data_IF_592745820686
#
_entry.id   IF_592745820686
#
_cell.length_a   1.000
_cell.length_b   1.000
_cell.length_c   1.000
_cell.angle_alpha   90.00
_cell.angle_beta   90.00
_cell.angle_gamma   90.00
#
_symmetry.space_group_name_H-M   'P 1'
#
loop_
_entity.id
_entity.type
_entity.pdbx_description
1 polymer ?
#
# COMPACT_ATOMS: atom_id res chain seq x y z
N UNK A 1 3.55 -55.64 -33.04
CA UNK A 1 3.22 -54.52 -33.13
C UNK A 1 3.99 -54.14 -34.13
N UNK A 2 3.10 -53.95 -35.32
CA UNK A 2 3.98 -53.39 -36.25
C UNK A 2 4.90 -52.00 -36.12
N UNK A 3 5.76 -51.53 -36.31
CA UNK A 3 6.01 -49.96 -36.06
C UNK A 3 5.35 -48.87 -36.23
N UNK A 4 4.34 -49.33 -37.15
CA UNK A 4 3.62 -48.17 -37.46
C UNK A 4 1.80 -48.11 -36.14
N UNK A 5 2.15 -49.06 -35.80
CA UNK A 5 0.99 -49.71 -34.51
C UNK A 5 1.23 -48.39 -33.44
N UNK A 6 2.67 -49.17 -33.13
CA UNK A 6 3.08 -48.30 -31.79
C UNK A 6 3.62 -46.77 -31.99
N UNK A 7 3.78 -46.09 -33.15
CA UNK A 7 3.89 -44.66 -33.50
C UNK A 7 1.88 -44.44 -33.25
N UNK A 8 1.38 -44.94 -34.04
CA UNK A 8 0.07 -44.49 -33.70
C UNK A 8 -0.89 -44.34 -31.88
N UNK A 9 -0.48 -45.32 -31.56
CA UNK A 9 -0.67 -45.41 -29.96
C UNK A 9 0.04 -43.75 -29.10
N UNK A 10 1.59 -43.88 -29.70
CA UNK A 10 2.28 -42.93 -28.88
C UNK A 10 1.83 -41.43 -29.33
N UNK A 11 1.34 -40.84 -30.51
CA UNK A 11 0.35 -39.93 -31.31
C UNK A 11 -0.67 -39.90 -30.50
N UNK A 12 -1.70 -40.86 -30.30
CA UNK A 12 -2.67 -41.12 -29.58
C UNK A 12 -2.83 -40.32 -28.07
N UNK A 13 -1.71 -40.90 -27.44
CA UNK A 13 -1.38 -40.53 -25.76
C UNK A 13 -1.05 -39.11 -25.66
N UNK A 14 -0.84 -38.97 -26.97
CA UNK A 14 0.12 -37.54 -26.60
C UNK A 14 -1.12 -36.58 -26.89
N UNK A 15 -2.09 -36.99 -27.99
CA UNK A 15 -3.62 -35.81 -28.29
C UNK A 15 -4.07 -36.09 -26.71
N UNK A 16 -4.65 -36.87 -25.94
CA UNK A 16 -5.21 -37.43 -24.46
C UNK A 16 -4.67 -36.71 -23.28
N UNK A 17 -3.02 -36.54 -23.44
CA UNK A 17 -2.13 -35.82 -22.64
C UNK A 17 -2.46 -34.54 -22.84
N UNK A 18 -2.52 -33.99 -23.89
CA UNK A 18 -2.66 -32.34 -24.19
C UNK A 18 -4.12 -31.70 -24.24
N UNK A 19 -4.64 -32.50 -24.36
CA UNK A 19 -6.52 -32.44 -23.95
C UNK A 19 -6.70 -32.34 -22.96
N UNK A 20 -6.33 -33.42 -22.09
CA UNK A 20 -6.17 -33.55 -20.54
C UNK A 20 -5.42 -31.91 -19.81
N UNK A 21 -4.61 -31.53 -20.33
CA UNK A 21 -3.74 -30.50 -19.82
C UNK A 21 -4.36 -28.82 -20.15
N UNK A 22 -5.12 -29.63 -21.52
CA UNK A 22 -5.84 -27.72 -21.70
C UNK A 22 -7.28 -27.69 -20.92
N UNK A 23 -7.70 -28.64 -20.28
CA UNK A 23 -9.07 -29.24 -19.68
C UNK A 23 -8.79 -28.41 -18.33
N UNK A 24 -7.27 -29.37 -17.64
CA UNK A 24 -7.07 -28.43 -16.17
C UNK A 24 -6.69 -27.10 -16.46
N UNK A 25 -6.03 -26.57 -17.32
CA UNK A 25 -5.70 -25.14 -17.29
C UNK A 25 -7.01 -24.36 -16.97
N UNK A 26 -7.80 -24.97 -18.40
CA UNK A 26 -9.62 -24.47 -18.08
C UNK A 26 -10.48 -24.25 -16.79
N UNK A 27 -10.04 -24.79 -16.42
CA UNK A 27 -10.48 -25.05 -15.19
C UNK A 27 -10.41 -24.25 -13.64
N UNK A 28 -8.46 -24.60 -13.67
CA UNK A 28 -8.00 -23.47 -12.87
C UNK A 28 -8.13 -22.05 -13.18
N UNK A 29 -8.52 -21.54 -15.12
CA UNK A 29 -8.87 -20.31 -15.23
C UNK A 29 -10.07 -19.52 -14.78
N UNK A 30 -11.17 -20.99 -14.66
CA UNK A 30 -12.26 -20.62 -14.13
C UNK A 30 -12.47 -19.74 -12.34
N UNK A 31 -13.21 -18.94 -11.86
CA UNK A 31 -13.48 -18.31 -10.97
C UNK A 31 -14.77 -18.65 -10.44
N UNK A 32 -15.31 -19.28 -9.43
CA UNK A 32 -16.58 -19.55 -9.19
C UNK A 32 -17.55 -18.65 -8.69
N UNK A 33 -17.14 -17.45 -7.66
CA UNK A 33 -17.51 -16.20 -7.25
C UNK A 33 -17.14 -14.91 -7.70
N UNK A 34 -16.54 -14.84 -9.11
CA UNK A 34 -16.15 -13.43 -9.75
C UNK A 34 -16.14 -13.48 -11.13
N UNK A 35 -16.68 -12.36 -11.42
CA UNK A 35 -16.63 -12.48 -13.17
C UNK A 35 -15.72 -12.91 -13.93
N UNK A 36 -14.90 -12.96 -14.66
CA UNK A 36 -14.14 -13.00 -16.00
C UNK A 36 -13.76 -11.67 -16.41
N UNK A 37 -12.62 -11.44 -15.97
CA UNK A 37 -12.21 -10.09 -16.60
C UNK A 37 -12.07 -10.56 -18.38
N UNK A 38 -12.34 -8.98 -18.29
CA UNK A 38 -12.70 -8.80 -20.10
C UNK A 38 -11.23 -8.78 -20.65
N UNK A 39 -10.47 -9.58 -21.88
CA UNK A 39 -9.45 -9.47 -22.36
C UNK A 39 -8.58 -8.11 -22.75
N UNK A 40 -9.77 -7.12 -23.48
CA UNK A 40 -8.80 -5.82 -23.75
C UNK A 40 -8.55 -4.80 -22.40
N UNK A 41 -8.99 -5.59 -21.25
CA UNK A 41 -8.27 -4.60 -19.84
C UNK A 41 -7.32 -5.41 -19.22
N UNK A 42 -6.61 -6.62 -19.90
CA UNK A 42 -5.77 -7.76 -19.14
C UNK A 42 -4.59 -6.83 -20.44
N UNK A 43 -3.47 -5.78 -19.22
CA UNK A 43 -2.29 -6.44 -20.22
C UNK A 43 -1.54 -7.50 -20.88
N UNK A 44 -1.15 -7.45 -22.09
CA UNK A 44 -0.50 -8.84 -22.19
C UNK A 44 1.57 -8.80 -22.38
N UNK A 45 1.93 -9.66 -21.99
CA UNK A 45 3.86 -9.23 -22.17
C UNK A 45 3.69 -10.26 -23.63
N UNK A 46 4.83 -9.36 -24.34
CA UNK A 46 5.40 -9.65 -25.62
C UNK A 46 6.04 -11.16 -25.73
N UNK A 47 7.07 -11.47 -24.61
CA UNK A 47 7.10 -12.84 -24.50
C UNK A 47 6.18 -14.13 -24.37
N UNK A 48 5.08 -14.10 -24.03
CA UNK A 48 4.66 -14.57 -24.04
C UNK A 48 3.77 -15.06 -25.19
N UNK A 49 3.47 -14.03 -26.08
CA UNK A 49 2.86 -14.32 -27.59
C UNK A 49 3.77 -15.02 -28.00
N UNK A 50 5.27 -14.75 -27.91
CA UNK A 50 5.83 -15.06 -28.98
C UNK A 50 6.22 -16.43 -28.82
N UNK A 51 6.03 -16.69 -27.46
CA UNK A 51 6.34 -18.40 -27.14
C UNK A 51 5.59 -19.24 -27.56
N UNK A 52 3.98 -18.28 -27.52
CA UNK A 52 2.89 -19.40 -27.55
C UNK A 52 2.44 -19.10 -29.25
N UNK A 53 3.23 -18.42 -30.35
CA UNK A 53 3.43 -18.23 -31.55
C UNK A 53 4.10 -19.43 -32.02
N UNK A 54 5.85 -19.80 -31.18
CA UNK A 54 6.60 -20.85 -31.76
C UNK A 54 6.16 -21.95 -31.60
N UNK A 55 5.37 -22.20 -30.28
CA UNK A 55 5.06 -23.40 -29.60
C UNK A 55 3.92 -23.83 -31.00
N UNK A 56 2.86 -22.77 -31.88
CA UNK A 56 2.03 -22.80 -32.92
C UNK A 56 2.56 -23.57 -34.20
N UNK A 57 4.36 -23.44 -34.53
CA UNK A 57 4.78 -23.06 -35.74
C UNK A 57 4.93 -22.02 -36.52
N UNK A 58 4.70 -20.88 -35.89
CA UNK A 58 4.61 -19.43 -36.38
C UNK A 58 5.88 -18.62 -35.90
N UNK A 59 6.37 -17.87 -36.77
CA UNK A 59 7.37 -16.98 -36.75
C UNK A 59 6.75 -15.80 -35.79
N UNK A 60 7.73 -15.80 -35.06
CA UNK A 60 7.32 -14.72 -33.74
C UNK A 60 8.00 -12.98 -33.91
N UNK A 61 9.58 -13.15 -34.96
CA UNK A 61 10.22 -12.18 -35.26
C UNK A 61 9.79 -10.20 -35.53
N UNK A 62 8.09 -10.62 -36.08
CA UNK A 62 7.20 -9.58 -36.50
C UNK A 62 6.68 -9.27 -35.15
N UNK A 63 6.13 -9.39 -34.77
CA UNK A 63 6.24 -9.41 -33.26
C UNK A 63 6.67 -9.08 -32.27
N UNK A 64 7.86 -9.62 -32.18
CA UNK A 64 8.75 -8.61 -31.09
C UNK A 64 9.24 -7.50 -31.99
N UNK A 65 9.54 -7.22 -33.39
CA UNK A 65 10.08 -6.28 -33.90
C UNK A 65 9.41 -5.14 -33.39
N UNK A 66 7.69 -5.15 -33.44
CA UNK A 66 6.76 -4.00 -32.85
C UNK A 66 6.99 -3.55 -31.51
N UNK A 67 7.44 -4.19 -30.83
CA UNK A 67 7.31 -4.03 -29.13
C UNK A 67 8.90 -3.56 -28.57
N UNK A 68 9.78 -3.26 -29.73
CA UNK A 68 11.13 -2.41 -29.62
C UNK A 68 10.92 -1.26 -29.94
N UNK A 69 10.43 -0.15 -28.96
CA UNK A 69 9.44 1.21 -29.18
C UNK A 69 11.47 1.72 -28.57
N UNK A 70 11.84 2.41 -29.49
CA UNK A 70 13.22 2.60 -29.15
C UNK A 70 12.50 4.08 -28.49
N UNK A 71 13.27 4.24 -27.15
CA UNK A 71 12.88 5.37 -26.00
C UNK A 71 13.70 6.02 -26.83
N UNK A 72 13.39 7.21 -27.18
CA UNK A 72 14.47 8.15 -27.70
C UNK A 72 14.54 9.07 -26.42
N UNK A 73 16.19 8.46 -26.08
CA UNK A 73 16.80 9.48 -24.85
C UNK A 73 16.45 10.76 -25.04
N UNK A 74 15.63 11.07 -23.73
CA UNK A 74 15.41 12.35 -23.46
C UNK A 74 16.53 12.87 -22.55
N UNK A 75 16.98 14.19 -22.94
CA UNK A 75 18.40 14.42 -22.61
C UNK A 75 18.52 14.44 -21.22
N UNK A 76 20.09 14.39 -20.88
CA UNK A 76 19.74 13.67 -19.33
C UNK A 76 19.66 14.55 -18.19
N UNK A 77 19.93 16.05 -18.94
CA UNK A 77 19.33 17.44 -18.23
C UNK A 77 18.31 17.50 -17.76
N UNK A 78 17.16 16.35 -17.59
CA UNK A 78 15.83 16.22 -17.28
C UNK A 78 16.07 14.82 -16.25
N UNK A 79 16.75 14.40 -16.35
CA UNK A 79 16.80 12.76 -15.55
C UNK A 79 17.06 13.02 -14.17
N UNK A 80 18.08 14.29 -13.88
CA UNK A 80 18.74 14.37 -12.86
C UNK A 80 17.93 15.42 -11.83
N UNK A 81 16.85 15.26 -11.44
CA UNK A 81 16.12 16.40 -10.73
C UNK A 81 15.06 15.66 -9.93
N UNK A 82 15.33 14.59 -9.25
CA UNK A 82 14.37 14.18 -8.72
C UNK A 82 14.01 14.98 -7.06
N UNK A 83 15.25 15.72 -7.12
CA UNK A 83 14.92 16.41 -6.31
C UNK A 83 15.30 18.12 -6.72
N UNK A 84 13.65 17.87 -7.16
CA UNK A 84 13.32 19.24 -6.88
C UNK A 84 13.14 19.60 -5.90
N UNK A 85 13.68 20.16 -5.16
CA UNK A 85 13.57 20.83 -3.56
C UNK A 85 12.06 20.79 -3.53
N UNK A 86 11.53 20.07 -2.30
CA UNK A 86 9.20 20.45 -2.29
C UNK A 86 9.13 21.95 -1.81
N UNK A 87 10.58 22.53 -1.99
CA UNK A 87 10.38 24.38 -1.64
C UNK A 87 9.49 24.54 -3.17
N UNK A 88 9.47 24.56 -3.92
CA UNK A 88 9.59 25.57 -5.34
C UNK A 88 8.81 25.35 -6.22
N UNK A 89 7.98 23.73 -6.92
CA UNK A 89 7.33 23.61 -7.23
C UNK A 89 5.44 23.24 -7.29
N UNK A 90 4.93 23.94 -5.99
CA UNK A 90 3.89 23.87 -5.59
C UNK A 90 3.98 25.35 -5.03
N UNK A 91 3.05 26.53 -6.12
CA UNK A 91 2.21 27.36 -5.07
C UNK A 91 1.06 26.40 -4.32
N UNK A 92 1.58 26.04 -3.32
CA UNK A 92 0.56 25.69 -2.50
C UNK A 92 -0.05 27.22 -1.42
N UNK A 93 -0.94 27.63 -2.36
CA UNK A 93 -1.67 28.27 -2.17
C UNK A 93 -3.06 27.95 -1.23
N UNK A 94 -2.25 26.76 -0.11
CA UNK A 94 -3.14 26.42 0.49
C UNK A 94 -3.86 27.53 1.17
N UNK A 95 -5.34 27.83 0.86
CA UNK A 95 -6.17 29.15 1.47
C UNK A 95 -5.83 29.31 2.95
N UNK A 96 -5.39 27.87 3.91
CA UNK A 96 -5.15 27.99 4.81
C UNK A 96 -3.76 28.35 5.55
N UNK A 97 -3.57 29.69 5.70
CA UNK A 97 -1.95 29.84 6.19
C UNK A 97 -1.74 29.11 7.59
N UNK A 98 -0.33 28.50 7.69
CA UNK A 98 -0.44 28.13 9.15
C UNK A 98 -0.64 29.20 9.92
N UNK A 99 -1.28 28.72 11.09
CA UNK A 99 -1.60 29.85 12.25
C UNK A 99 -0.45 30.24 13.05
N UNK A 100 0.57 28.59 13.09
CA UNK A 100 1.61 28.70 14.12
C UNK A 100 3.08 29.56 13.48
N UNK A 101 2.79 29.81 12.14
CA UNK A 101 3.91 30.93 11.25
C UNK A 101 3.42 32.69 11.15
N UNK A 102 1.82 32.40 11.31
CA UNK A 102 1.16 33.57 10.79
C UNK A 102 1.69 34.86 11.88
N UNK A 103 2.17 34.38 12.98
CA UNK A 103 3.08 35.77 14.05
C UNK A 103 4.54 35.96 14.30
N UNK A 104 5.37 35.13 13.16
CA UNK A 104 6.60 34.59 13.20
C UNK A 104 7.85 35.02 12.11
N UNK A 105 8.19 36.00 11.75
CA UNK A 105 9.44 36.60 10.71
C UNK A 105 9.65 35.20 10.01
N UNK A 106 10.75 34.86 10.51
CA UNK A 106 11.37 33.51 9.81
C UNK A 106 11.47 32.05 10.68
N UNK A 107 11.39 31.26 9.56
CA UNK A 107 11.69 29.61 10.16
C UNK A 107 12.78 29.77 11.52
N UNK A 108 14.13 30.75 11.74
CA UNK A 108 14.57 30.25 12.72
C UNK A 108 13.91 30.83 13.87
N UNK A 109 13.14 31.81 13.70
CA UNK A 109 12.22 31.98 15.11
C UNK A 109 11.05 31.13 15.38
N UNK A 110 10.75 30.43 13.92
CA UNK A 110 9.68 29.18 14.48
C UNK A 110 10.35 28.06 15.13
N UNK A 111 11.51 27.71 14.87
CA UNK A 111 12.06 26.80 15.54
C UNK A 111 12.26 26.75 17.06
N UNK A 112 12.45 27.82 17.72
CA UNK A 112 12.98 28.59 18.99
C UNK A 112 11.72 28.74 19.53
N UNK A 113 10.68 29.40 18.77
CA UNK A 113 9.28 29.32 19.48
C UNK A 113 9.08 27.64 19.81
N UNK A 114 9.08 26.43 18.86
CA UNK A 114 8.67 25.27 19.48
C UNK A 114 9.54 24.40 19.94
N UNK A 115 10.64 24.71 20.33
CA UNK A 115 11.60 24.32 21.34
C UNK A 115 11.16 24.93 22.77
N UNK A 116 10.53 26.57 22.99
CA UNK A 116 10.19 26.63 23.94
C UNK A 116 9.00 25.89 24.36
N UNK A 117 7.89 26.15 23.20
CA UNK A 117 6.64 25.17 23.36
C UNK A 117 6.59 23.58 24.53
N UNK A 118 7.87 22.74 23.65
CA UNK A 118 8.10 21.27 24.29
C UNK A 118 8.68 21.49 25.42
N UNK A 119 9.72 22.74 25.88
CA UNK A 119 10.30 22.94 27.20
C UNK A 119 8.88 22.90 28.44
N UNK A 120 7.90 23.82 27.83
CA UNK A 120 6.67 24.36 28.63
C UNK A 120 5.57 22.52 28.97
N UNK A 121 5.97 22.28 27.81
CA UNK A 121 4.75 21.11 27.86
C UNK A 121 5.68 19.88 28.90
N UNK A 122 7.13 19.82 29.40
CA UNK A 122 7.86 19.03 30.45
C UNK A 122 7.06 18.83 31.62
N UNK A 123 6.31 19.58 31.88
CA UNK A 123 5.74 20.04 33.58
C UNK A 123 4.29 18.79 33.58
N UNK A 124 3.74 19.44 32.52
CA UNK A 124 2.52 18.24 32.54
C UNK A 124 2.80 16.81 32.24
N UNK A 125 3.60 16.77 31.16
CA UNK A 125 4.02 15.34 30.61
C UNK A 125 4.48 14.70 32.21
N UNK A 126 5.13 15.21 33.05
CA UNK A 126 5.74 14.96 34.55
C UNK A 126 4.81 14.12 35.31
N UNK A 127 3.83 15.20 35.13
CA UNK A 127 2.49 15.18 36.09
C UNK A 127 1.65 13.74 35.20
N UNK A 128 1.97 12.74 33.79
CA UNK A 128 1.30 12.49 33.19
C UNK A 128 -0.14 12.12 32.92
N UNK A 129 -0.40 14.54 32.42
CA UNK A 129 -1.60 14.46 31.41
C UNK A 129 -1.59 14.26 30.38
N UNK A 130 -2.99 14.20 30.05
CA UNK A 130 -3.34 13.65 28.86
C UNK A 130 -2.87 15.14 27.29
N UNK A 131 -3.21 15.96 28.19
CA UNK A 131 -2.85 17.09 27.16
C UNK A 131 -3.00 18.82 28.06
N UNK A 132 -3.08 19.61 27.50
CA UNK A 132 -3.39 20.89 27.92
C UNK A 132 -4.90 20.92 28.69
N UNK A 133 -5.37 20.28 28.04
CA UNK A 133 -7.21 20.63 28.15
C UNK A 133 -7.21 19.26 29.58
N UNK A 134 -6.39 18.92 30.05
CA UNK A 134 -6.56 17.75 31.14
C UNK A 134 -6.29 18.40 32.77
N UNK A 135 -7.31 19.31 33.00
CA UNK A 135 -6.93 20.64 34.43
C UNK A 135 -7.75 19.29 35.34
N UNK A 136 -8.56 18.07 35.32
CA UNK A 136 -8.83 17.51 36.21
C UNK A 136 -8.33 17.45 37.89
N UNK A 137 -9.07 17.53 38.96
CA UNK A 137 -8.59 17.74 39.98
C UNK A 137 -9.24 16.32 40.64
N UNK A 138 -8.63 15.42 41.31
CA UNK A 138 -8.72 14.43 41.99
C UNK A 138 -8.87 14.48 43.52
N UNK A 139 -10.25 13.97 43.94
CA UNK A 139 -9.82 13.92 45.68
C UNK A 139 -9.43 12.86 46.05
N UNK A 140 -8.18 13.83 46.92
CA UNK A 140 -7.49 13.31 47.60
C UNK A 140 -7.92 12.13 48.86
N UNK A 141 -8.90 12.24 49.63
CA UNK A 141 -9.31 11.84 50.77
C UNK A 141 -10.88 11.56 50.45
N UNK A 142 -11.70 10.83 49.46
CA UNK A 142 -13.43 11.08 49.05
C UNK A 142 -13.44 10.05 50.69
N UNK A 143 -15.04 11.26 50.95
CA UNK A 143 -15.43 11.08 52.30
C UNK A 143 -16.22 9.74 52.62
N UNK A 144 -16.72 9.20 51.79
CA UNK A 144 -17.01 7.40 51.79
C UNK A 144 -16.50 6.45 52.32
N UNK A 145 -14.88 6.90 52.02
CA UNK A 145 -13.75 5.43 52.38
C UNK A 145 -13.42 6.43 53.96
N UNK A 146 -13.28 7.54 54.76
CA UNK A 146 -12.39 8.00 55.75
C UNK A 146 -13.79 8.36 56.95
N UNK A 147 -14.54 8.63 56.63
CA UNK A 147 -15.59 9.71 57.24
C UNK A 147 -16.17 8.74 58.50
N UNK A 148 -16.57 7.12 58.13
CA UNK A 148 -17.48 6.58 59.07
C UNK A 148 -17.43 5.31 59.27
N UNK A 149 -17.93 4.70 60.46
CA UNK A 149 -17.60 3.53 60.91
C UNK A 149 -19.03 2.38 60.61
N UNK A 150 -18.38 1.05 59.93
CA UNK A 150 -19.38 0.00 59.70
C UNK A 150 -20.12 -0.75 61.14
N UNK A 151 -21.04 -0.74 61.25
CA UNK A 151 -21.89 -1.05 62.15
C UNK A 151 -22.34 -2.39 62.14
N UNK A 152 -22.90 -3.21 63.06
CA UNK A 152 -23.66 -4.02 62.68
C UNK A 152 -25.18 -3.94 61.78
N UNK A 153 -24.88 -4.27 60.69
CA UNK A 153 -26.25 -4.37 59.64
C UNK A 153 -25.97 -4.57 58.01
N UNK A 154 -26.19 -3.78 57.13
CA UNK A 154 -26.20 -3.05 56.12
C UNK A 154 -25.12 -2.20 56.21
N UNK A 155 -24.15 -2.45 55.27
CA UNK A 155 -22.94 -1.96 54.68
C UNK A 155 -22.97 -1.94 53.22
N UNK A 156 -22.04 -0.08 53.07
CA UNK A 156 -22.25 0.84 52.00
C UNK A 156 -21.57 0.16 50.83
N UNK A 157 -21.19 -1.22 50.91
CA UNK A 157 -20.64 -1.65 49.50
C UNK A 157 -20.88 -3.20 49.66
N UNK A 158 -21.06 -3.64 48.62
CA UNK A 158 -20.99 -4.87 48.39
C UNK A 158 -20.14 -6.15 48.44
#
# INVERSE_FOLDING_TARGET
>A
MDSEDEALEATANAITEHTRLTRITARLKTTKNRPMLPKTAIKRNVSDMSEHLEKMGLDSTEARARSRGVKRARSVSRGESIARTASMARPETSVVRDRTMSGVRNVKQKLESEKVRKLAQRTPNLLAKRGESDRAVQTKMPKHLFSNKRGNGKTDWR
#
